data_IF_990169596541
#
_entry.id   IF_990169596541
#
_cell.length_a   1.000
_cell.length_b   1.000
_cell.length_c   1.000
_cell.angle_alpha   90.00
_cell.angle_beta   90.00
_cell.angle_gamma   90.00
#
_symmetry.space_group_name_H-M   'P 1'
#
loop_
_entity.id
_entity.type
_entity.pdbx_description
1 polymer ?
#
# COMPACT_ATOMS: atom_id res chain seq x y z
N UNK A 1 12.45 -9.01 9.91
CA UNK A 1 12.73 -7.29 9.45
C UNK A 1 14.52 -8.01 8.91
N UNK A 2 15.29 -8.28 9.45
CA UNK A 2 16.46 -8.34 8.91
C UNK A 2 16.83 -9.55 7.67
N UNK A 3 15.87 -10.53 8.01
CA UNK A 3 16.01 -11.87 7.32
C UNK A 3 15.60 -11.17 5.89
N UNK A 4 14.65 -10.66 5.86
CA UNK A 4 13.36 -9.75 5.04
C UNK A 4 14.47 -9.44 3.64
N UNK A 5 15.45 -8.24 4.30
CA UNK A 5 16.53 -7.58 3.37
C UNK A 5 17.55 -8.46 3.20
N UNK A 6 17.74 -9.44 3.92
CA UNK A 6 18.45 -10.57 3.48
C UNK A 6 18.13 -11.32 2.09
N UNK A 7 16.66 -11.84 2.23
CA UNK A 7 16.00 -11.87 1.24
C UNK A 7 16.02 -11.13 0.00
N UNK A 8 15.76 -10.22 0.03
CA UNK A 8 15.96 -8.98 -0.79
C UNK A 8 16.90 -8.76 -1.68
N UNK A 9 18.37 -9.12 -0.89
CA UNK A 9 19.62 -8.20 -1.27
C UNK A 9 20.19 -9.76 -2.08
N UNK A 10 19.49 -10.96 -1.42
CA UNK A 10 20.02 -11.98 -2.64
C UNK A 10 19.53 -12.25 -3.82
N UNK A 11 17.69 -11.69 -3.84
CA UNK A 11 16.79 -11.50 -5.14
C UNK A 11 17.71 -10.52 -6.23
N UNK A 12 17.81 -9.28 -5.52
CA UNK A 12 18.35 -8.62 -6.36
C UNK A 12 20.17 -8.23 -6.78
N UNK A 13 20.74 -9.14 -6.36
CA UNK A 13 22.10 -9.42 -6.28
C UNK A 13 22.26 -10.98 -7.63
N UNK A 14 21.00 -11.68 -7.39
CA UNK A 14 20.95 -12.92 -8.49
C UNK A 14 20.12 -12.29 -9.77
N UNK A 15 19.21 -11.28 -9.76
CA UNK A 15 18.43 -10.62 -10.84
C UNK A 15 19.99 -10.07 -11.92
N UNK A 16 21.01 -9.52 -11.38
CA UNK A 16 21.88 -8.72 -12.44
C UNK A 16 23.11 -9.97 -12.42
N UNK A 17 23.47 -10.92 -11.41
CA UNK A 17 24.82 -11.78 -11.85
C UNK A 17 24.13 -12.84 -12.21
N UNK A 18 23.03 -13.30 -12.33
CA UNK A 18 22.43 -15.10 -12.81
C UNK A 18 22.14 -15.02 -14.38
N UNK A 19 21.74 -16.47 -14.87
CA UNK A 19 21.31 -16.55 -15.90
C UNK A 19 20.15 -15.45 -16.61
N UNK A 20 19.95 -15.16 -17.93
CA UNK A 20 18.96 -14.53 -18.19
C UNK A 20 17.34 -15.58 -18.63
N UNK A 21 17.40 -16.20 -18.03
CA UNK A 21 15.87 -16.93 -18.19
C UNK A 21 14.55 -16.79 -17.70
N UNK A 22 13.97 -16.91 -18.51
CA UNK A 22 12.34 -16.42 -17.56
C UNK A 22 12.30 -17.16 -16.27
N UNK A 23 12.44 -18.26 -15.71
CA UNK A 23 12.06 -19.03 -14.80
C UNK A 23 13.11 -18.46 -13.51
N UNK A 24 14.18 -18.23 -13.79
CA UNK A 24 15.14 -18.00 -12.98
C UNK A 24 14.93 -16.35 -12.60
N UNK A 25 14.79 -15.22 -13.62
CA UNK A 25 13.74 -13.96 -13.29
C UNK A 25 12.54 -14.62 -12.22
N UNK A 26 11.53 -15.10 -12.76
CA UNK A 26 10.35 -15.65 -11.86
C UNK A 26 10.50 -15.40 -10.64
N UNK A 27 11.73 -16.73 -10.13
CA UNK A 27 11.81 -17.41 -8.71
C UNK A 27 12.39 -15.74 -8.13
N UNK A 28 14.12 -15.02 -8.53
CA UNK A 28 14.30 -13.89 -7.93
C UNK A 28 13.44 -12.84 -7.44
N UNK A 29 12.61 -12.52 -8.70
CA UNK A 29 11.56 -11.51 -8.27
C UNK A 29 10.24 -11.80 -7.76
N UNK A 30 9.36 -12.73 -8.06
CA UNK A 30 8.76 -13.19 -7.29
C UNK A 30 8.97 -13.48 -5.56
N UNK A 31 9.60 -14.79 -5.64
CA UNK A 31 9.98 -15.43 -4.58
C UNK A 31 10.94 -14.62 -3.40
N UNK A 32 12.23 -14.21 -4.06
CA UNK A 32 12.86 -13.87 -3.49
C UNK A 32 12.79 -12.33 -2.89
N UNK A 33 12.51 -11.87 -3.74
CA UNK A 33 12.13 -10.10 -3.40
C UNK A 33 10.94 -9.94 -2.80
N UNK A 34 9.77 -10.77 -3.67
CA UNK A 34 8.33 -10.89 -2.45
C UNK A 34 8.59 -10.99 -1.23
N UNK A 35 9.37 -12.13 -0.38
CA UNK A 35 9.31 -12.87 0.85
C UNK A 35 9.68 -11.33 1.13
N UNK A 36 10.94 -10.75 0.31
CA UNK A 36 11.37 -9.83 1.33
C UNK A 36 10.95 -8.72 1.16
N UNK A 37 9.97 -8.06 0.44
CA UNK A 37 8.64 -7.39 0.19
C UNK A 37 8.20 -7.00 1.45
N UNK A 38 7.49 -9.00 2.04
CA UNK A 38 6.39 -9.16 2.78
C UNK A 38 6.94 -8.63 3.81
N UNK A 39 8.20 -9.54 4.35
CA UNK A 39 9.11 -9.29 5.85
C UNK A 39 9.26 -7.84 6.32
N UNK A 40 9.03 -7.04 5.39
CA UNK A 40 9.15 -5.72 5.37
C UNK A 40 8.03 -4.66 4.99
N UNK A 41 6.98 -5.15 5.18
CA UNK A 41 5.48 -4.51 5.01
C UNK A 41 5.72 -3.87 5.79
N UNK A 42 4.40 -2.60 5.42
CA UNK A 42 4.32 -1.46 6.07
C UNK A 42 2.92 -1.78 7.42
N UNK A 43 2.44 -2.92 7.34
CA UNK A 43 1.56 -3.38 8.11
C UNK A 43 2.29 -3.80 9.89
N UNK A 44 3.59 -4.29 9.86
CA UNK A 44 4.27 -4.72 10.68
C UNK A 44 4.36 -3.26 11.46
N UNK A 45 4.68 -2.03 11.36
CA UNK A 45 5.12 -0.82 11.43
C UNK A 45 3.90 0.06 11.80
N UNK A 46 2.74 0.04 11.24
CA UNK A 46 1.37 0.37 11.42
C UNK A 46 0.63 -0.10 12.68
N UNK A 47 0.91 -1.35 12.59
CA UNK A 47 0.96 -2.33 14.10
C UNK A 47 1.25 -2.10 15.22
N UNK A 48 2.41 -1.79 15.21
CA UNK A 48 3.19 -1.26 16.45
C UNK A 48 2.82 0.26 16.89
N UNK A 49 2.53 1.32 15.71
CA UNK A 49 2.58 2.23 16.18
C UNK A 49 1.19 2.62 16.85
N UNK A 50 0.12 1.78 15.95
CA UNK A 50 -1.44 1.95 16.39
C UNK A 50 -1.51 2.00 17.55
N UNK A 51 -0.27 0.99 18.50
CA UNK A 51 -0.43 0.29 19.69
C UNK A 51 -0.10 1.66 20.72
N UNK A 52 0.27 2.86 20.05
CA UNK A 52 1.32 3.38 20.76
C UNK A 52 0.36 4.91 21.23
N UNK A 53 -0.72 5.08 20.37
CA UNK A 53 -1.11 6.15 20.26
C UNK A 53 -2.87 6.37 20.30
N UNK A 54 -3.53 7.19 20.93
CA UNK A 54 -4.92 6.89 21.49
C UNK A 54 -5.76 7.24 20.04
N UNK A 55 -6.94 6.80 19.67
CA UNK A 55 -7.63 6.74 18.76
C UNK A 55 -7.44 8.24 17.84
N UNK A 56 -7.66 9.32 18.48
CA UNK A 56 -7.71 10.63 18.25
C UNK A 56 -6.58 11.17 17.75
N UNK A 57 -5.40 10.76 17.62
CA UNK A 57 -4.15 10.71 17.21
C UNK A 57 -3.62 9.75 16.32
N UNK A 58 -3.84 8.44 16.70
CA UNK A 58 -3.08 7.30 15.97
C UNK A 58 -3.16 7.46 14.26
N UNK A 59 -4.53 7.94 13.84
CA UNK A 59 -4.62 8.32 12.52
C UNK A 59 -3.85 8.77 11.93
N UNK A 60 -3.55 10.23 12.77
CA UNK A 60 -2.32 10.95 12.04
C UNK A 60 -0.95 10.24 12.32
N UNK A 61 -0.69 9.52 13.32
CA UNK A 61 0.51 8.87 13.44
C UNK A 61 0.85 7.77 12.44
N UNK A 62 -0.12 6.99 12.15
CA UNK A 62 0.32 5.96 10.68
C UNK A 62 0.09 7.31 9.59
N UNK A 63 -0.91 7.90 9.61
CA UNK A 63 -0.10 9.20 8.42
C UNK A 63 1.14 9.66 7.86
N UNK A 64 1.63 9.72 9.08
CA UNK A 64 2.82 10.39 8.93
C UNK A 64 3.78 9.34 8.67
N UNK A 65 4.14 7.72 9.16
CA UNK A 65 4.28 6.97 8.57
C UNK A 65 4.70 6.31 7.28
N UNK A 66 3.20 6.51 6.89
CA UNK A 66 2.93 6.11 5.14
C UNK A 66 3.55 7.34 4.62
N UNK A 67 3.44 8.78 4.86
CA UNK A 67 4.48 9.89 4.86
C UNK A 67 6.26 9.71 4.67
N UNK A 68 6.38 9.35 5.31
CA UNK A 68 7.42 9.05 5.37
C UNK A 68 8.15 8.09 4.38
N UNK A 69 7.34 6.73 4.25
CA UNK A 69 7.58 5.86 3.34
C UNK A 69 7.84 6.61 1.62
N UNK A 70 6.25 7.25 1.55
CA UNK A 70 6.07 8.28 0.31
C UNK A 70 7.26 8.95 0.25
N UNK A 71 8.26 9.54 0.85
CA UNK A 71 9.60 9.70 0.52
C UNK A 71 10.30 9.21 -0.22
N UNK A 72 10.14 7.80 -0.17
CA UNK A 72 11.11 6.87 -0.97
C UNK A 72 10.70 6.76 -2.29
N UNK A 73 9.09 6.99 -2.39
CA UNK A 73 8.58 6.33 -3.62
C UNK A 73 8.36 7.75 -4.47
N UNK A 74 8.56 8.96 -4.25
CA UNK A 74 8.82 10.47 -4.86
C UNK A 74 10.61 10.03 -5.68
N UNK A 75 11.21 9.37 -4.65
CA UNK A 75 12.89 9.79 -5.03
C UNK A 75 13.31 8.87 -5.82
N UNK A 76 12.12 7.32 -5.57
CA UNK A 76 13.29 6.41 -6.06
C UNK A 76 12.71 6.30 -7.98
N UNK A 77 11.44 6.53 -8.39
CA UNK A 77 11.49 6.89 -10.41
C UNK A 77 12.12 7.62 -10.89
N UNK A 78 13.07 9.29 -10.12
CA UNK A 78 13.73 10.16 -10.45
C UNK A 78 15.01 9.36 -10.95
N UNK A 79 15.30 8.89 -9.40
CA UNK A 79 16.41 8.21 -9.61
C UNK A 79 17.45 6.92 -10.37
N UNK A 80 15.95 6.25 -10.93
CA UNK A 80 15.86 5.31 -11.89
C UNK A 80 16.49 5.43 -12.83
N UNK A 81 15.65 6.38 -13.52
CA UNK A 81 15.62 7.16 -15.15
C UNK A 81 16.87 7.74 -14.60
N UNK A 82 17.54 8.61 -13.66
CA UNK A 82 18.88 8.72 -13.93
C UNK A 82 20.14 7.85 -13.66
N UNK A 83 19.78 6.76 -13.59
CA UNK A 83 20.59 5.53 -13.19
C UNK A 83 20.70 4.69 -14.37
N UNK A 84 19.80 4.56 -14.62
CA UNK A 84 19.20 3.82 -16.26
C UNK A 84 19.67 4.32 -17.22
N UNK A 85 19.67 5.77 -17.36
CA UNK A 85 20.49 6.54 -18.23
C UNK A 85 21.93 6.51 -18.38
N UNK A 86 22.28 6.74 -17.00
CA UNK A 86 23.76 6.92 -16.86
C UNK A 86 24.68 5.46 -16.87
N UNK A 87 24.10 4.72 -16.22
CA UNK A 87 24.83 3.58 -15.54
C UNK A 87 24.32 2.08 -16.35
N UNK A 88 23.24 2.20 -17.13
CA UNK A 88 22.40 0.92 -17.47
C UNK A 88 21.39 0.00 -16.38
N UNK A 89 20.86 -1.12 -16.88
CA UNK A 89 19.92 -1.90 -15.64
C UNK A 89 21.00 -2.80 -14.65
N UNK A 90 21.59 -3.11 -15.52
CA UNK A 90 22.64 -3.84 -14.41
C UNK A 90 23.10 -3.17 -13.15
N UNK A 91 23.78 -1.90 -13.54
CA UNK A 91 24.34 -1.27 -12.43
C UNK A 91 23.59 -0.16 -11.74
N UNK A 92 22.27 -0.16 -12.48
CA UNK A 92 21.14 0.76 -11.38
C UNK A 92 21.04 -0.71 -10.42
N UNK A 93 20.46 -1.91 -10.45
CA UNK A 93 20.28 -3.34 -9.48
C UNK A 93 20.92 -3.29 -8.08
N UNK A 94 22.60 -2.90 -9.04
CA UNK A 94 23.63 -3.07 -8.01
C UNK A 94 23.33 -1.56 -6.85
N UNK A 95 23.12 -0.44 -7.60
CA UNK A 95 22.81 0.24 -6.56
C UNK A 95 22.02 0.55 -5.50
N UNK A 96 20.39 -0.43 -6.09
CA UNK A 96 19.59 -0.60 -5.17
C UNK A 96 19.95 -1.75 -4.51
N UNK A 97 20.68 -3.31 -4.71
CA UNK A 97 21.65 -3.66 -3.33
C UNK A 97 22.05 -2.99 -2.36
N UNK A 98 22.48 -1.68 -2.61
CA UNK A 98 23.92 -1.05 -1.83
C UNK A 98 22.24 0.01 -1.12
N UNK A 99 21.45 0.17 -1.48
CA UNK A 99 20.15 0.56 -0.28
C UNK A 99 19.69 -0.34 0.50
N UNK A 100 19.82 -1.36 -0.22
CA UNK A 100 18.45 -2.26 0.93
C UNK A 100 19.81 -2.52 1.89
N UNK A 101 21.41 -2.89 1.80
CA UNK A 101 21.91 -3.41 2.63
C UNK A 101 22.52 -2.08 3.53
N UNK A 102 22.05 -0.45 2.94
CA UNK A 102 21.81 0.35 4.16
C UNK A 102 20.73 0.44 4.85
N UNK A 103 19.53 -0.06 4.20
CA UNK A 103 18.54 -0.10 5.33
C UNK A 103 18.88 -1.66 6.56
N UNK A 104 19.35 -2.16 5.92
CA UNK A 104 19.50 -3.80 6.89
C UNK A 104 20.63 -2.93 7.73
N UNK A 105 21.49 -2.47 7.46
CA UNK A 105 22.12 -1.76 8.87
C UNK A 105 21.73 -0.78 10.02
N UNK A 106 20.73 0.14 8.50
CA UNK A 106 20.07 1.09 9.96
C UNK A 106 18.94 0.17 10.60
N UNK A 107 18.41 -0.76 10.37
CA UNK A 107 17.88 -1.55 11.04
C UNK A 107 18.29 -2.86 11.71
N UNK A 108 19.67 -2.67 12.30
CA UNK A 108 20.38 -3.51 13.37
C UNK A 108 20.47 -2.17 14.14
N UNK A 109 20.57 -0.72 14.04
CA UNK A 109 20.62 0.04 14.88
C UNK A 109 19.57 0.54 15.92
N UNK A 110 18.51 -0.04 15.31
CA UNK A 110 16.73 0.65 15.47
C UNK A 110 16.46 -0.78 16.15
N UNK A 111 17.26 -1.85 16.68
CA UNK A 111 17.08 -3.03 17.61
C UNK A 111 18.08 -2.93 19.20
N UNK A 112 17.18 -3.04 19.46
CA UNK A 112 15.92 -3.31 20.59
C UNK A 112 16.03 -2.17 21.71
N UNK A 113 14.65 -1.81 21.47
CA UNK A 113 13.59 -0.62 22.15
C UNK A 113 13.35 -1.83 23.46
N UNK A 114 14.14 -2.26 24.73
CA UNK A 114 13.35 -2.91 25.77
C UNK A 114 11.86 -3.03 25.32
N UNK A 115 11.38 -4.00 25.74
CA UNK A 115 10.27 -4.05 25.84
C UNK A 115 10.44 -4.00 27.45
N UNK A 116 9.77 -2.45 28.05
CA UNK A 116 8.77 -2.39 29.12
C UNK A 116 7.81 -3.49 28.94
N UNK A 117 8.02 -4.66 29.74
CA UNK A 117 6.74 -5.15 30.49
C UNK A 117 6.02 -3.91 31.40
N UNK A 118 5.18 -3.13 30.32
CA UNK A 118 3.97 -2.54 31.29
C UNK A 118 3.35 -3.94 32.21
N UNK A 119 3.62 -3.20 33.20
CA UNK A 119 3.20 -3.40 34.56
C UNK A 119 1.52 -3.15 34.79
N UNK A 120 0.63 -3.57 33.62
CA UNK A 120 -0.61 -3.66 34.13
C UNK A 120 -1.00 -4.17 35.17
N UNK A 121 -1.49 -3.63 36.10
CA UNK A 121 -2.19 -4.03 37.33
C UNK A 121 -3.13 -4.84 37.19
N UNK A 122 -3.47 -6.37 37.31
CA UNK A 122 -3.92 -7.48 37.26
C UNK A 122 -5.60 -7.02 37.68
N UNK A 123 -6.24 -6.65 36.49
CA UNK A 123 -7.36 -7.08 35.99
C UNK A 123 -7.67 -8.04 35.18
N UNK A 124 -8.32 -9.20 35.70
CA UNK A 124 -8.69 -10.64 34.83
C UNK A 124 -9.67 -9.87 34.20
N UNK A 125 -9.56 -9.59 33.02
CA UNK A 125 -10.03 -9.33 31.63
C UNK A 125 -10.25 -10.80 30.56
N UNK A 126 -11.05 -11.61 30.88
CA UNK A 126 -11.17 -12.58 29.71
C UNK A 126 -10.05 -12.42 28.69
N UNK A 127 -8.98 -13.05 28.81
CA UNK A 127 -8.06 -12.72 27.23
C UNK A 127 -8.26 -13.40 26.29
N UNK A 128 -9.39 -12.80 25.65
CA UNK A 128 -9.38 -12.81 24.17
C UNK A 128 -7.95 -13.73 23.80
N UNK A 129 -8.49 -15.51 22.87
CA UNK A 129 -7.50 -15.95 22.21
C UNK A 129 -7.39 -15.32 20.55
N UNK A 130 -6.04 -15.89 20.24
CA UNK A 130 -5.89 -15.25 18.68
C UNK A 130 -7.28 -15.83 17.73
N UNK A 131 -7.64 -17.64 17.83
CA UNK A 131 -8.77 -17.90 17.12
C UNK A 131 -9.87 -17.02 17.55
N UNK A 132 -9.91 -16.76 18.83
CA UNK A 132 -11.14 -16.00 19.46
C UNK A 132 -11.14 -14.60 18.25
N UNK A 133 -10.34 -14.08 18.02
CA UNK A 133 -10.08 -12.97 17.62
C UNK A 133 -10.12 -12.86 15.84
N UNK A 134 -9.89 -14.26 15.72
CA UNK A 134 -9.73 -14.62 14.14
C UNK A 134 -11.54 -14.11 13.72
N UNK A 135 -12.19 -15.47 14.67
CA UNK A 135 -13.48 -15.81 14.48
C UNK A 135 -14.40 -14.80 14.56
N UNK A 136 -14.52 -13.49 15.72
CA UNK A 136 -15.02 -12.40 15.77
C UNK A 136 -14.50 -11.76 14.99
N UNK A 137 -13.55 -11.57 14.13
CA UNK A 137 -13.32 -10.61 12.75
C UNK A 137 -14.08 -11.40 11.44
N UNK A 138 -14.06 -12.00 11.09
CA UNK A 138 -14.97 -12.97 10.04
C UNK A 138 -15.84 -12.90 10.41
N UNK A 139 -16.66 -13.22 11.46
CA UNK A 139 -18.28 -13.14 11.73
C UNK A 139 -18.77 -11.62 11.60
N UNK A 140 -17.60 -10.80 11.57
CA UNK A 140 -18.30 -9.23 11.69
C UNK A 140 -18.15 -8.66 10.17
N UNK A 141 -19.51 -8.27 9.93
CA UNK A 141 -19.76 -8.11 8.57
C UNK A 141 -18.55 -7.08 7.96
N UNK A 142 -18.51 -5.74 9.07
CA UNK A 142 -17.97 -4.51 8.67
C UNK A 142 -15.93 -5.15 8.32
N UNK A 143 -15.80 -6.03 8.59
CA UNK A 143 -14.34 -6.35 8.75
C UNK A 143 -14.31 -7.27 7.23
N UNK A 144 -15.23 -7.99 7.10
CA UNK A 144 -15.34 -8.55 5.72
C UNK A 144 -15.19 -7.01 4.55
N UNK A 145 -16.55 -6.60 4.50
CA UNK A 145 -16.43 -5.54 3.68
C UNK A 145 -15.04 -5.27 3.80
N UNK A 146 -14.75 -4.29 4.72
CA UNK A 146 -13.60 -4.04 4.84
C UNK A 146 -12.55 -4.65 3.79
N UNK A 147 -12.43 -5.73 4.16
CA UNK A 147 -11.21 -6.60 3.15
C UNK A 147 -11.28 -6.35 1.85
N UNK A 148 -12.57 -7.04 1.05
CA UNK A 148 -12.95 -6.74 -0.17
C UNK A 148 -12.95 -5.28 -0.73
N UNK A 149 -13.47 -3.78 -0.05
CA UNK A 149 -12.38 -2.61 -0.33
C UNK A 149 -11.08 -2.05 -0.20
N UNK A 150 -10.23 -3.01 0.65
CA UNK A 150 -8.95 -2.75 0.56
C UNK A 150 -8.30 -3.98 -0.53
N UNK A 151 -8.58 -5.20 -1.13
CA UNK A 151 -8.21 -5.82 -2.19
C UNK A 151 -8.53 -4.24 -3.15
N UNK A 152 -9.77 -4.06 -3.43
CA UNK A 152 -9.68 -2.74 -4.59
C UNK A 152 -8.72 -1.66 -4.74
N UNK A 153 -7.87 -1.01 -3.45
CA UNK A 153 -6.74 -0.47 -3.15
C UNK A 153 -5.51 -1.35 -3.78
N UNK A 154 -5.09 -2.48 -2.99
CA UNK A 154 -4.43 -3.27 -4.37
C UNK A 154 -4.32 -3.23 -5.57
N UNK A 155 -5.09 -3.74 -6.27
CA UNK A 155 -5.55 -3.73 -7.82
C UNK A 155 -5.09 -2.37 -8.03
N UNK A 156 -5.95 -0.76 -7.68
CA UNK A 156 -5.93 0.40 -8.26
C UNK A 156 -4.17 0.57 -8.12
N UNK A 157 -3.86 0.13 -7.20
CA UNK A 157 -2.31 0.90 -7.12
C UNK A 157 -1.10 -0.02 -7.46
N UNK A 158 -1.54 -1.08 -7.70
CA UNK A 158 -0.07 -2.35 -8.76
C UNK A 158 -0.96 -1.46 -10.00
N UNK A 159 -2.45 -1.83 -11.06
CA UNK A 159 -2.19 -1.63 -11.68
C UNK A 159 -1.73 0.02 -12.27
N UNK A 160 -1.65 0.76 -11.64
CA UNK A 160 -1.13 2.01 -11.59
C UNK A 160 0.52 2.11 -12.80
N UNK A 161 1.06 1.57 -10.66
CA UNK A 161 2.78 1.21 -10.88
C UNK A 161 3.32 0.73 -11.60
N UNK A 162 2.28 -0.56 -12.05
CA UNK A 162 3.01 -1.68 -13.51
C UNK A 162 3.14 -0.66 -14.77
N UNK A 163 1.40 -0.10 -14.63
CA UNK A 163 1.45 -0.13 -16.24
C UNK A 163 1.23 1.12 -16.53
N UNK A 164 1.39 2.34 -15.87
CA UNK A 164 1.62 3.72 -16.45
C UNK A 164 2.55 3.80 -17.00
N UNK A 165 4.00 3.07 -16.90
CA UNK A 165 4.76 3.58 -18.10
C UNK A 165 4.28 3.01 -18.97
N UNK A 166 4.13 1.44 -19.68
CA UNK A 166 3.84 1.33 -20.93
C UNK A 166 2.42 2.03 -21.65
N UNK A 167 1.18 2.49 -20.65
CA UNK A 167 0.23 3.47 -20.89
C UNK A 167 0.45 4.70 -21.61
N UNK A 168 1.62 5.12 -21.15
CA UNK A 168 2.08 6.46 -21.35
C UNK A 168 2.77 6.54 -22.69
N UNK A 169 3.91 5.21 -22.79
CA UNK A 169 4.24 5.41 -24.31
C UNK A 169 2.88 4.80 -25.49
N UNK A 170 2.19 3.88 -25.24
CA UNK A 170 1.51 3.63 -26.16
C UNK A 170 1.04 4.84 -26.52
N UNK A 171 0.31 5.95 -25.68
CA UNK A 171 -0.06 7.12 -26.12
C UNK A 171 0.60 8.17 -26.50
N UNK A 172 1.96 8.03 -26.87
CA UNK A 172 2.99 8.78 -27.64
C UNK A 172 3.85 9.41 -26.70
N UNK A 173 3.84 9.39 -25.42
CA UNK A 173 4.50 10.31 -24.60
C UNK A 173 6.09 10.08 -24.37
N UNK A 174 6.29 11.03 -24.21
CA UNK A 174 8.31 10.86 -23.78
C UNK A 174 8.22 9.54 -22.61
N UNK A 175 9.07 9.10 -22.40
CA UNK A 175 9.21 8.02 -21.30
C UNK A 175 9.67 9.04 -20.22
N UNK A 176 10.11 10.37 -19.96
CA UNK A 176 10.24 10.84 -18.45
C UNK A 176 8.90 11.19 -18.18
N UNK A 177 7.94 11.13 -18.58
CA UNK A 177 6.07 11.76 -18.32
C UNK A 177 5.83 10.44 -17.54
N UNK A 178 6.30 9.41 -17.57
CA UNK A 178 5.72 8.22 -16.79
C UNK A 178 6.65 7.68 -15.35
N UNK A 179 7.88 8.20 -15.13
CA UNK A 179 8.45 8.93 -14.19
C UNK A 179 7.97 9.92 -13.28
N UNK A 180 7.85 10.99 -14.03
CA UNK A 180 7.57 12.07 -13.58
C UNK A 180 6.36 12.18 -12.85
N UNK A 181 4.65 11.35 -13.60
CA UNK A 181 3.60 10.69 -12.60
C UNK A 181 3.87 9.68 -11.54
N UNK A 182 4.98 9.04 -11.55
CA UNK A 182 5.48 7.89 -10.48
C UNK A 182 6.12 9.07 -9.33
N UNK A 183 6.37 10.19 -9.90
CA UNK A 183 7.41 11.10 -8.51
C UNK A 183 6.40 11.45 -8.30
N UNK A 184 5.37 12.59 -8.75
CA UNK A 184 4.23 13.21 -7.93
C UNK A 184 3.39 12.68 -7.42
N UNK A 185 2.97 11.40 -7.40
CA UNK A 185 2.08 10.34 -7.05
C UNK A 185 2.84 9.86 -5.36
N UNK A 186 4.27 9.66 -5.48
CA UNK A 186 4.56 9.71 -4.29
C UNK A 186 4.97 10.96 -3.49
N UNK A 187 4.90 11.94 -3.77
CA UNK A 187 4.63 13.57 -3.51
C UNK A 187 3.48 14.34 -2.63
N UNK A 188 2.63 13.85 -3.57
CA UNK A 188 1.16 14.19 -3.07
C UNK A 188 0.70 13.14 -2.05
N UNK A 189 1.48 12.34 -2.42
CA UNK A 189 0.83 11.24 -1.39
C UNK A 189 1.35 11.11 -0.22
N UNK A 190 2.03 12.04 0.25
CA UNK A 190 2.66 12.61 1.55
C UNK A 190 1.71 13.49 2.35
N UNK A 191 1.11 14.59 1.34
CA UNK A 191 -0.13 15.36 1.92
C UNK A 191 -1.57 14.94 2.13
N UNK A 192 -1.76 13.65 1.26
CA UNK A 192 -3.10 12.69 1.00
C UNK A 192 -2.99 11.97 2.61
N UNK A 193 -1.80 11.11 2.66
CA UNK A 193 -1.44 10.18 3.83
C UNK A 193 -2.18 11.21 5.18
N UNK A 194 -1.08 12.29 5.69
CA UNK A 194 -1.26 12.95 6.45
C UNK A 194 -3.11 13.41 6.74
N UNK A 195 -3.33 14.30 5.95
CA UNK A 195 -4.78 15.05 5.69
C UNK A 195 -5.32 13.89 5.93
N UNK A 196 -5.79 12.42 5.58
CA UNK A 196 -6.24 11.40 6.08
C UNK A 196 -6.11 10.93 6.93
N UNK A 197 -5.11 11.06 7.49
CA UNK A 197 -4.75 10.52 8.39
C UNK A 197 -5.76 11.39 9.73
N UNK A 198 -5.34 12.97 9.89
CA UNK A 198 -5.83 13.61 10.83
C UNK A 198 -7.63 13.71 10.50
N UNK A 199 -8.03 14.11 9.40
CA UNK A 199 -9.25 13.63 9.20
C UNK A 199 -9.98 12.13 9.58
N UNK A 200 -8.84 11.12 9.77
CA UNK A 200 -9.52 9.58 10.30
C UNK A 200 -9.44 9.96 11.94
N UNK A 201 -9.06 10.68 12.66
CA UNK A 201 -9.46 11.07 13.92
C UNK A 201 -10.88 11.55 14.48
N UNK A 202 -11.08 12.93 13.49
CA UNK A 202 -12.15 13.45 13.37
C UNK A 202 -13.69 13.32 12.77
N UNK A 203 -13.63 12.20 11.98
CA UNK A 203 -14.80 12.08 10.80
C UNK A 203 -15.05 10.47 10.69
N UNK A 204 -15.65 10.40 10.23
CA UNK A 204 -16.46 8.88 9.82
C UNK A 204 -15.62 8.13 8.98
N UNK A 205 -14.54 7.11 9.57
CA UNK A 205 -13.82 6.62 9.07
C UNK A 205 -14.24 6.03 7.35
N UNK A 206 -15.10 5.26 7.65
CA UNK A 206 -16.21 4.77 6.12
C UNK A 206 -16.57 5.55 5.38
N UNK A 207 -16.83 6.75 5.89
CA UNK A 207 -17.29 8.36 4.88
C UNK A 207 -15.83 8.51 3.73
N UNK A 208 -15.19 8.58 4.92
CA UNK A 208 -13.90 8.77 4.18
C UNK A 208 -12.82 7.97 3.26
N UNK A 209 -12.86 6.83 3.60
CA UNK A 209 -13.29 5.57 2.92
C UNK A 209 -13.88 5.48 0.94
N UNK A 210 -15.10 5.58 1.14
CA UNK A 210 -15.98 5.66 0.03
C UNK A 210 -15.51 7.35 -0.66
N UNK A 211 -15.31 8.01 -0.20
CA UNK A 211 -15.15 9.34 -0.57
C UNK A 211 -14.07 8.79 -1.45
N UNK A 212 -12.80 8.25 -1.33
CA UNK A 212 -11.36 8.10 -1.52
C UNK A 212 -11.65 7.41 -2.49
N UNK A 213 -12.54 6.12 -2.69
CA UNK A 213 -12.79 5.31 -3.65
C UNK A 213 -13.16 5.77 -5.08
N UNK A 214 -14.48 6.75 -4.62
CA UNK A 214 -15.60 7.51 -5.48
C UNK A 214 -14.41 8.59 -6.12
N UNK A 215 -13.35 9.13 -5.26
CA UNK A 215 -12.57 10.16 -5.76
C UNK A 215 -11.82 9.51 -6.95
N UNK A 216 -11.50 8.40 -6.75
CA UNK A 216 -10.16 7.47 -7.22
C UNK A 216 -11.01 6.93 -8.83
N UNK A 217 -12.02 6.59 -8.77
CA UNK A 217 -12.87 6.53 -10.12
C UNK A 217 -13.19 7.65 -10.95
N UNK A 218 -13.79 8.56 -10.22
CA UNK A 218 -13.90 10.09 -11.00
C UNK A 218 -12.50 10.46 -11.82
N UNK A 219 -11.11 10.15 -10.74
CA UNK A 219 -9.82 10.84 -11.57
C UNK A 219 -9.37 9.38 -12.64
N UNK A 220 -9.87 8.47 -12.59
CA UNK A 220 -9.18 7.64 -13.61
C UNK A 220 -10.32 7.70 -14.86
N UNK A 221 -11.71 7.75 -14.80
CA UNK A 221 -12.43 8.61 -15.76
C UNK A 221 -11.92 10.04 -16.36
N UNK A 222 -11.90 10.83 -15.83
CA UNK A 222 -11.26 11.77 -16.20
C UNK A 222 -9.52 11.52 -16.88
N UNK A 223 -9.05 10.62 -16.61
CA UNK A 223 -7.58 10.67 -17.11
C UNK A 223 -7.95 9.67 -18.65
N UNK A 224 -8.83 8.80 -18.35
CA UNK A 224 -9.15 8.23 -19.79
C UNK A 224 -9.54 9.13 -20.81
N UNK A 225 -10.67 10.43 -20.08
CA UNK A 225 -11.70 10.90 -21.44
C UNK A 225 -11.26 12.40 -21.68
N UNK A 226 -10.27 12.50 -21.36
CA UNK A 226 -9.69 13.72 -21.42
C UNK A 226 -8.63 13.81 -22.22
N UNK A 227 -8.39 14.98 -22.86
CA UNK A 227 -7.69 15.19 -24.05
C UNK A 227 -6.11 14.42 -23.67
N UNK A 228 -5.22 13.98 -24.46
CA UNK A 228 -4.07 13.15 -24.03
C UNK A 228 -3.01 14.56 -24.43
N UNK A 229 -2.57 14.92 -23.23
CA UNK A 229 -1.25 16.21 -22.62
C UNK A 229 -1.01 15.71 -21.55
N UNK A 230 0.34 15.96 -21.82
CA UNK A 230 1.48 16.32 -20.25
C UNK A 230 0.84 16.74 -19.64
N UNK A 231 0.03 17.94 -19.34
CA UNK A 231 -0.89 18.25 -18.15
C UNK A 231 -1.50 17.75 -17.45
N UNK A 232 -2.22 16.58 -18.42
CA UNK A 232 -3.39 15.66 -17.89
C UNK A 232 -2.49 14.73 -17.16
N UNK A 233 -1.81 14.51 -18.20
CA UNK A 233 -0.76 13.38 -17.33
C UNK A 233 -0.18 13.91 -16.05
N UNK A 234 0.28 14.64 -15.82
CA UNK A 234 0.69 15.51 -14.72
C UNK A 234 0.16 15.70 -13.73
N UNK A 235 -1.26 16.24 -13.89
CA UNK A 235 -2.37 16.55 -13.02
C UNK A 235 -3.57 15.29 -12.74
N UNK A 236 -2.98 14.11 -13.31
CA UNK A 236 -3.40 12.27 -12.66
C UNK A 236 -2.58 12.31 -11.83
N UNK A 237 -1.10 12.57 -11.73
CA UNK A 237 -0.07 11.69 -10.93
C UNK A 237 -0.45 12.92 -9.24
N UNK A 238 -0.83 14.33 -9.37
CA UNK A 238 -0.88 15.20 -8.78
C UNK A 238 -2.11 14.58 -7.86
N UNK A 239 -3.42 14.52 -8.54
CA UNK A 239 -4.72 14.03 -7.26
C UNK A 239 -4.45 12.46 -7.43
N UNK A 240 -4.33 11.71 -7.86
CA UNK A 240 -4.26 10.46 -7.96
C UNK A 240 -3.50 9.77 -6.87
N UNK A 241 -1.87 11.11 -6.56
CA UNK A 241 -0.87 10.67 -5.40
C UNK A 241 -1.58 10.79 -4.07
N UNK A 242 -2.23 12.07 -4.36
CA UNK A 242 -2.99 13.11 -3.10
C UNK A 242 -4.14 11.81 -2.42
N UNK A 243 -4.78 10.68 -3.51
CA UNK A 243 -5.64 9.43 -3.22
C UNK A 243 -4.86 8.05 -2.92
N UNK A 244 -3.34 8.11 -3.06
CA UNK A 244 -2.89 7.23 -3.12
C UNK A 244 -2.87 6.12 -2.15
N UNK A 245 -2.16 6.25 -1.24
CA UNK A 245 -2.50 5.35 0.44
C UNK A 245 -3.12 6.15 1.31
N UNK A 246 -3.74 7.27 1.15
CA UNK A 246 -4.76 7.80 2.01
C UNK A 246 -6.00 6.76 2.36
N UNK A 247 -6.13 5.70 1.70
CA UNK A 247 -7.03 4.89 2.30
C UNK A 247 -6.51 3.83 3.95
N UNK A 248 -5.05 3.94 4.10
CA UNK A 248 -4.47 3.00 4.84
C UNK A 248 -4.89 4.11 6.64
N UNK A 249 -4.87 5.31 6.68
CA UNK A 249 -5.10 5.56 7.96
C UNK A 249 -6.45 5.54 8.40
N UNK A 250 -7.22 5.60 7.91
CA UNK A 250 -8.64 5.56 8.19
C UNK A 250 -8.97 3.81 8.34
N UNK A 251 -8.51 2.74 7.29
CA UNK A 251 -8.90 1.35 7.24
C UNK A 251 -8.07 0.88 8.77
N UNK A 252 -6.92 0.92 9.29
CA UNK A 252 -6.30 0.92 10.12
C UNK A 252 -7.22 1.56 12.04
N UNK A 253 -7.68 2.66 11.55
CA UNK A 253 -8.45 3.52 12.63
C UNK A 253 -9.96 2.53 12.46
N UNK A 254 -10.62 2.00 11.61
CA UNK A 254 -11.64 0.90 11.53
C UNK A 254 -11.44 -0.06 12.37
N UNK A 255 -10.30 -0.75 12.10
CA UNK A 255 -9.85 -2.48 12.96
C UNK A 255 -9.79 -1.85 14.05
N UNK A 256 -8.87 -0.65 14.77
CA UNK A 256 -8.83 -0.78 15.91
C UNK A 256 -9.88 0.27 16.78
N UNK A 257 -10.87 0.20 16.28
CA UNK A 257 -11.96 0.96 16.93
C UNK A 257 -13.04 0.09 16.89
N UNK A 258 -13.11 -0.56 16.36
CA UNK A 258 -14.07 -2.06 16.15
C UNK A 258 -13.95 -3.09 17.10
N UNK A 259 -12.23 -3.24 16.91
CA UNK A 259 -11.66 -4.79 17.75
C UNK A 259 -10.87 -4.08 18.76
N UNK A 260 -10.30 -2.99 18.70
CA UNK A 260 -9.13 -3.08 19.63
C UNK A 260 -7.83 -2.73 19.23
N UNK A 261 -6.93 -2.96 20.50
CA UNK A 261 -5.60 -3.20 19.75
C UNK A 261 -4.87 -3.85 19.99
N UNK A 262 -5.25 -4.76 20.63
CA UNK A 262 -4.60 -5.76 21.03
C UNK A 262 -3.89 -6.90 20.05
N UNK A 263 -4.91 -7.35 18.96
CA UNK A 263 -5.05 -8.16 17.94
C UNK A 263 -4.52 -6.94 16.56
N UNK A 264 -4.54 -5.51 16.77
CA UNK A 264 -4.48 -4.58 15.62
C UNK A 264 -3.98 -5.02 14.53
N UNK A 265 -2.28 -5.62 14.81
CA UNK A 265 -1.11 -5.90 13.56
C UNK A 265 -1.52 -7.12 13.00
N UNK A 266 -2.25 -7.88 13.68
CA UNK A 266 -3.04 -9.24 12.66
C UNK A 266 -3.55 -8.97 12.29
N UNK A 267 -4.67 -8.28 12.88
CA UNK A 267 -5.70 -8.20 11.86
C UNK A 267 -6.19 -7.30 10.66
N UNK A 268 -5.04 -6.37 10.95
CA UNK A 268 -4.77 -5.39 9.58
C UNK A 268 -3.76 -6.48 8.59
N UNK A 269 -2.95 -6.98 9.09
CA UNK A 269 -1.83 -7.73 8.36
C UNK A 269 -3.26 -8.60 7.25
N UNK A 270 -4.41 -9.17 8.02
CA UNK A 270 -5.27 -9.83 6.71
C UNK A 270 -5.80 -9.12 5.96
N UNK A 271 -6.26 -8.09 6.63
CA UNK A 271 -7.06 -7.04 5.59
C UNK A 271 -5.73 -6.13 4.54
N UNK A 272 -4.90 -6.13 5.18
CA UNK A 272 -3.52 -5.77 3.95
C UNK A 272 -3.10 -7.44 3.05
N UNK A 273 -2.93 -8.49 3.65
CA UNK A 273 -3.22 -9.74 2.73
C UNK A 273 -3.98 -9.44 1.20
N UNK A 274 -5.70 -9.14 1.52
CA UNK A 274 -6.35 -9.22 0.54
C UNK A 274 -5.84 -8.13 -0.59
N UNK A 275 -5.07 -6.87 0.26
CA UNK A 275 -4.53 -5.80 -0.95
C UNK A 275 -3.72 -6.73 -1.72
N UNK A 276 -2.62 -7.35 -1.21
CA UNK A 276 -1.46 -7.53 -1.63
C UNK A 276 -2.03 -9.13 -3.38
N UNK A 277 -2.97 -9.98 -2.85
CA UNK A 277 -4.19 -10.27 -3.92
C UNK A 277 -4.63 -9.21 -5.21
N UNK A 278 -5.45 -8.18 -4.64
CA UNK A 278 -5.71 -6.98 -5.63
C UNK A 278 -4.49 -6.65 -5.90
N UNK A 279 -3.63 -6.96 -5.56
CA UNK A 279 -2.02 -6.13 -6.64
C UNK A 279 -1.75 -7.49 -7.40
N UNK A 280 -1.97 -8.61 -6.86
CA UNK A 280 -1.45 -9.46 -7.64
C UNK A 280 -2.41 -9.09 -9.50
N UNK A 281 -3.50 -9.12 -8.52
CA UNK A 281 -4.45 -9.44 -9.97
C UNK A 281 -4.32 -8.20 -10.84
N UNK A 282 -3.89 -6.88 -10.09
CA UNK A 282 -3.56 -5.53 -11.03
C UNK A 282 -2.68 -5.71 -11.82
N UNK A 283 -1.79 -5.93 -11.20
CA UNK A 283 -0.51 -6.55 -12.53
C UNK A 283 -0.64 -7.16 -13.91
N UNK A 284 -1.17 -8.17 -12.95
CA UNK A 284 -1.76 -9.75 -13.90
C UNK A 284 -2.34 -9.44 -15.16
N UNK A 285 -3.85 -8.55 -14.35
CA UNK A 285 -4.84 -8.45 -15.53
C UNK A 285 -4.31 -7.28 -16.79
N UNK A 286 -3.67 -6.21 -16.11
CA UNK A 286 -3.20 -5.51 -16.92
C UNK A 286 -2.16 -5.75 -18.01
N UNK A 287 -1.44 -6.45 -18.02
CA UNK A 287 -0.55 -7.24 -18.46
C UNK A 287 -1.44 -8.08 -19.51
N UNK A 288 -2.51 -8.60 -19.13
CA UNK A 288 -3.22 -9.76 -19.98
C UNK A 288 -3.99 -9.28 -20.44
N UNK A 289 -4.73 -7.85 -20.48
CA UNK A 289 -5.50 -7.51 -21.59
C UNK A 289 -4.41 -6.67 -23.02
N UNK A 290 -3.20 -6.36 -22.29
CA UNK A 290 -2.50 -5.94 -23.24
C UNK A 290 -1.98 -6.71 -24.31
N UNK A 291 -1.75 -7.95 -23.94
CA UNK A 291 -1.23 -8.83 -24.59
C UNK A 291 -2.14 -9.64 -25.18
N UNK A 292 -3.78 -9.52 -25.18
CA UNK A 292 -4.78 -9.98 -25.87
C UNK A 292 -5.34 -8.90 -26.68
N UNK A 293 -5.51 -7.78 -26.51
CA UNK A 293 -5.85 -6.97 -27.17
C UNK A 293 -5.37 -5.48 -27.82
N UNK A 294 -3.92 -5.35 -27.16
CA UNK A 294 -3.14 -4.54 -27.64
C UNK A 294 -3.44 -3.08 -27.27
N UNK A 295 -4.40 -3.33 -25.52
CA UNK A 295 -4.44 -1.56 -25.04
C UNK A 295 -4.69 -2.14 -23.88
N UNK A 296 -4.22 -1.30 -22.71
CA UNK A 296 -4.86 -1.15 -21.24
C UNK A 296 -6.59 -0.83 -20.95
N UNK A 297 -7.16 -0.33 -21.77
CA UNK A 297 -8.47 -0.15 -21.52
C UNK A 297 -9.12 -0.71 -20.45
N UNK A 298 -9.32 -2.31 -21.15
CA UNK A 298 -9.96 -3.10 -20.21
C UNK A 298 -9.39 -2.86 -18.80
N UNK A 299 -8.09 -3.54 -18.31
CA UNK A 299 -7.43 -3.10 -17.49
C UNK A 299 -8.48 -1.61 -16.50
N UNK A 300 -8.07 -0.59 -17.26
CA UNK A 300 -8.64 1.30 -16.16
C UNK A 300 -9.99 1.00 -16.42
N UNK A 301 -11.40 -0.04 -17.09
CA UNK A 301 -12.37 0.00 -17.26
C UNK A 301 -12.77 -0.71 -15.58
N UNK A 302 -12.19 -2.27 -15.63
CA UNK A 302 -11.87 -2.82 -14.27
C UNK A 302 -11.94 -1.79 -13.22
N UNK A 303 -10.61 -1.04 -13.05
CA UNK A 303 -10.58 -0.35 -12.23
C UNK A 303 -11.06 0.77 -11.84
N UNK A 304 -11.93 1.38 -12.38
CA UNK A 304 -12.90 2.30 -12.29
C UNK A 304 -14.32 1.53 -11.52
N UNK A 305 -14.70 0.27 -12.20
CA UNK A 305 -15.64 -0.54 -11.60
C UNK A 305 -15.45 -0.83 -10.14
N UNK A 306 -14.13 -1.15 -10.22
CA UNK A 306 -14.09 -1.97 -8.66
C UNK A 306 -13.58 -0.74 -7.72
N UNK A 307 -13.64 0.26 -8.14
CA UNK A 307 -13.27 1.88 -7.25
C UNK A 307 -14.78 2.25 -6.94
N UNK A 308 -15.55 2.30 -7.47
CA UNK A 308 -17.40 2.57 -7.15
C UNK A 308 -17.65 1.30 -6.37
N UNK A 309 -17.28 0.27 -6.96
CA UNK A 309 -17.72 -0.96 -5.83
C UNK A 309 -17.00 -0.65 -4.55
N UNK A 310 -15.71 -0.56 -4.45
CA UNK A 310 -15.06 -0.04 -3.30
C UNK A 310 -16.22 0.86 -2.50
N UNK A 311 -16.43 2.05 -2.98
CA UNK A 311 -17.62 3.28 -2.46
C UNK A 311 -18.94 2.66 -1.90
N UNK A 312 -19.06 2.00 -2.89
CA UNK A 312 -20.55 0.95 -1.79
C UNK A 312 -20.67 0.25 -0.57
N UNK A 313 -19.17 -0.79 -1.33
CA UNK A 313 -19.12 -1.71 0.37
C UNK A 313 -17.93 -0.93 1.53
N UNK A 314 -17.72 0.07 1.35
CA UNK A 314 -17.47 0.81 2.70
C UNK A 314 -18.94 1.41 3.49
N UNK A 315 -19.89 1.90 2.32
CA UNK A 315 -21.10 2.43 3.48
C UNK A 315 -21.79 1.73 4.64
N UNK A 316 -21.83 0.48 4.58
CA UNK A 316 -22.98 -0.30 5.50
C UNK A 316 -22.19 -0.48 6.96
N UNK A 317 -20.52 -0.26 6.64
CA UNK A 317 -19.61 -0.74 7.52
C UNK A 317 -20.28 -0.09 8.88
N UNK A 318 -20.08 -0.72 9.94
CA UNK A 318 -20.50 -0.10 11.32
C UNK A 318 -19.44 -0.03 12.06
N UNK A 319 -18.93 1.52 12.95
CA UNK A 319 -17.98 1.94 13.38
C UNK A 319 -17.87 1.84 14.89
N UNK A 320 -19.14 1.11 15.41
CA UNK A 320 -19.21 0.92 16.76
C UNK A 320 -18.69 -0.22 17.41
N UNK A 321 -17.50 0.18 18.63
CA UNK A 321 -16.67 -0.81 19.02
C UNK A 321 -17.83 -2.23 19.16
N UNK A 322 -16.71 -2.81 19.72
CA UNK A 322 -17.51 -4.32 19.88
C UNK A 322 -18.12 -4.32 21.27
N UNK A 323 -19.31 -5.02 21.57
CA UNK A 323 -19.55 -4.89 23.19
C UNK A 323 -18.91 -5.41 24.53
N UNK A 324 -17.96 -5.99 24.25
CA UNK A 324 -16.31 -6.45 25.03
C UNK A 324 -15.73 -5.37 25.27
N UNK A 325 -15.36 -4.11 24.37
CA UNK A 325 -14.73 -2.69 24.04
C UNK A 325 -15.50 -1.64 24.93
N UNK A 326 -16.53 -1.91 24.88
CA UNK A 326 -18.02 -0.90 25.25
C UNK A 326 -17.90 -0.63 27.31
N UNK A 327 -17.43 -1.85 28.09
CA UNK A 327 -17.41 -2.35 29.20
C UNK A 327 -16.25 -1.87 29.83
N UNK A 328 -15.50 -1.14 29.47
CA UNK A 328 -13.65 -0.51 30.03
C UNK A 328 -13.74 0.78 29.24
#
# INVERSE_FOLDING_TARGET
TIIAFVFMALGIYLLYSGPNTGIFFQINLGLLIGIGLGGTAISVQIGEVGKHFPNKTRGLAIGIVVAMASIGYFFSPLYTKFALTAFGWEKTLQTFLYFIIFGMIAGIFLFPVKKETSTSNNIKINEQTISEALKEAFSHKGFVLLTFGFFVCGFNITLVSAHIPGYIQERGFEAWTAFAILSLIGLFNIFGTLSFGYLSGKYSKKILLSILYFSRGIVLILFLVLPTSTYVALGFGIIYGYLWLSTIPPTNGIISQVFGTKYLSMLYGLVFFSHQIGSFFGAYLGGYFFDQYGSYDYAWYLSIALSFFATVVHLPIDEKPLPRLATT
#
